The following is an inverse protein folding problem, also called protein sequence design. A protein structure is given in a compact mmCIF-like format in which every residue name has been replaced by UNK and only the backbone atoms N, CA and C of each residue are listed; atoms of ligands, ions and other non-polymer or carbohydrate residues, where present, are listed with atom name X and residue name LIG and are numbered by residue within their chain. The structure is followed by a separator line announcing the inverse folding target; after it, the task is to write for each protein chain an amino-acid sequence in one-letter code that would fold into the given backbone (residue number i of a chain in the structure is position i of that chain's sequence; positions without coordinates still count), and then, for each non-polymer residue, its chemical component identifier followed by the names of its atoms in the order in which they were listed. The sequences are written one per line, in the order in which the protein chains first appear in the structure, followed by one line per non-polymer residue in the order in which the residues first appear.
data_IF_517240223244
#
_entry.id   IF_517240223244
#
_cell.length_a   1.000
_cell.length_b   1.000
_cell.length_c   1.000
_cell.angle_alpha   90.00
_cell.angle_beta   90.00
_cell.angle_gamma   90.00
#
_symmetry.space_group_name_H-M   'P 1'
#
loop_
_entity.id
_entity.type
_entity.pdbx_description
1 polymer ?
#
# COMPACT_ATOMS: atom_id res chain seq x y z
N UNK A 1 1.20 3.26 45.50
CA UNK A 1 1.52 2.77 44.20
C UNK A 1 0.06 3.02 44.20
N UNK A 2 -1.18 3.14 43.31
CA UNK A 2 -2.40 3.51 44.07
C UNK A 2 -2.92 2.38 42.83
N UNK A 3 -3.93 2.01 43.18
CA UNK A 3 -4.86 0.94 42.34
C UNK A 3 -4.58 1.65 40.88
N UNK A 4 -5.22 2.82 40.35
CA UNK A 4 -4.77 3.54 39.10
C UNK A 4 -3.81 3.80 38.36
N UNK A 5 -2.33 3.90 39.28
CA UNK A 5 -1.21 3.65 38.54
C UNK A 5 -0.92 2.58 38.04
N UNK A 6 -1.47 1.40 38.89
CA UNK A 6 -1.21 0.08 38.17
C UNK A 6 -2.08 -0.58 36.97
N UNK A 7 -3.21 0.11 37.02
CA UNK A 7 -4.34 0.00 35.87
C UNK A 7 -3.44 0.71 34.68
N UNK A 8 -3.15 1.60 34.82
CA UNK A 8 -2.25 2.82 34.05
C UNK A 8 -1.20 1.56 33.16
N UNK A 9 -0.29 1.13 34.03
CA UNK A 9 0.77 0.40 33.41
C UNK A 9 0.52 -0.72 32.50
N UNK A 10 -0.79 -1.59 33.44
CA UNK A 10 -1.26 -2.47 32.63
C UNK A 10 -1.57 -2.66 31.28
N UNK A 11 -2.75 -1.64 31.55
CA UNK A 11 -2.91 -0.90 30.00
C UNK A 11 -1.68 -0.44 28.86
N UNK A 12 -0.57 0.29 29.45
CA UNK A 12 0.16 1.09 28.79
C UNK A 12 1.26 -0.57 28.08
N UNK A 13 1.37 -1.47 29.38
CA UNK A 13 1.77 -2.94 28.69
C UNK A 13 0.95 -3.46 27.71
N UNK A 14 -0.19 -3.79 27.45
CA UNK A 14 -0.91 -4.43 26.15
C UNK A 14 -0.53 -3.53 24.93
N UNK A 15 -0.83 -2.45 25.41
CA UNK A 15 -0.25 -1.57 24.28
C UNK A 15 1.06 -1.70 23.56
N UNK A 16 1.37 -1.71 24.44
CA UNK A 16 3.20 -1.90 23.69
C UNK A 16 3.78 -3.34 23.26
N UNK A 17 2.93 -4.53 23.77
CA UNK A 17 3.01 -5.52 23.32
C UNK A 17 2.13 -5.80 22.44
N UNK A 18 1.12 -5.00 22.15
CA UNK A 18 0.36 -5.12 20.58
C UNK A 18 1.05 -4.44 19.44
N UNK A 19 1.52 -3.57 19.85
CA UNK A 19 2.71 -2.86 18.87
C UNK A 19 3.97 -3.45 18.28
N UNK A 20 4.53 -4.17 19.51
CA UNK A 20 5.60 -5.19 19.56
C UNK A 20 5.20 -6.28 18.71
N UNK A 21 4.35 -7.09 18.34
CA UNK A 21 3.76 -7.96 18.02
C UNK A 21 3.18 -7.68 16.18
N UNK A 22 2.46 -6.31 16.05
CA UNK A 22 2.43 -5.31 14.79
C UNK A 22 4.00 -5.76 13.99
N UNK A 23 4.92 -4.96 14.88
CA UNK A 23 6.83 -5.10 14.09
C UNK A 23 7.27 -6.20 14.01
N UNK A 24 6.78 -6.94 14.75
CA UNK A 24 7.15 -8.69 13.84
C UNK A 24 6.38 -9.19 13.03
N UNK A 25 5.21 -9.11 12.70
CA UNK A 25 4.56 -9.61 11.62
C UNK A 25 5.19 -8.53 10.55
N UNK A 26 5.04 -7.31 10.83
CA UNK A 26 5.59 -6.74 9.27
C UNK A 26 7.01 -6.82 8.89
N UNK A 27 7.82 -7.28 10.29
CA UNK A 27 9.47 -7.31 9.85
C UNK A 27 9.49 -8.31 8.45
N UNK A 28 8.74 -9.58 9.36
CA UNK A 28 8.49 -11.11 8.71
C UNK A 28 7.95 -10.95 7.22
N UNK A 29 7.33 -9.92 7.17
CA UNK A 29 6.43 -10.19 5.72
C UNK A 29 7.24 -9.08 4.74
N UNK A 30 8.22 -8.34 5.26
CA UNK A 30 9.03 -7.14 4.45
C UNK A 30 10.05 -8.09 4.58
N UNK A 31 10.74 -8.84 5.06
CA UNK A 31 11.76 -10.06 4.76
C UNK A 31 11.55 -11.08 3.82
N UNK A 32 10.55 -11.57 3.85
CA UNK A 32 9.75 -12.21 2.57
C UNK A 32 9.56 -11.25 1.24
N UNK A 33 9.23 -10.46 1.22
CA UNK A 33 9.02 -9.81 0.13
C UNK A 33 10.56 -8.79 -0.28
N UNK A 34 11.32 -8.64 0.71
CA UNK A 34 12.35 -8.62 0.05
C UNK A 34 13.25 -9.76 -0.50
N UNK A 35 13.19 -10.70 0.07
CA UNK A 35 13.07 -12.22 -0.69
C UNK A 35 12.72 -12.28 -2.05
N UNK A 36 11.85 -12.38 -2.27
CA UNK A 36 10.68 -12.14 -3.67
C UNK A 36 11.24 -11.07 -4.50
N UNK A 37 11.36 -9.89 -4.03
CA UNK A 37 11.97 -8.79 -4.99
C UNK A 37 13.31 -9.46 -5.80
N UNK A 38 14.18 -9.58 -4.87
CA UNK A 38 15.33 -10.08 -4.69
C UNK A 38 15.09 -10.94 -6.13
N UNK A 39 14.84 -12.04 -5.86
CA UNK A 39 14.19 -13.22 -6.68
C UNK A 39 13.76 -12.87 -8.23
N UNK A 40 13.01 -12.08 -8.24
CA UNK A 40 12.49 -11.27 -9.61
C UNK A 40 13.19 -10.54 -10.11
N UNK A 41 14.20 -9.37 -9.49
CA UNK A 41 15.38 -8.97 -9.57
C UNK A 41 16.31 -9.43 -10.56
N UNK A 42 17.00 -10.28 -9.65
CA UNK A 42 17.54 -11.66 -10.16
C UNK A 42 17.49 -12.31 -11.67
N UNK A 43 16.59 -12.44 -11.68
CA UNK A 43 15.68 -13.77 -12.64
C UNK A 43 15.53 -12.53 -13.93
N UNK A 44 15.24 -11.27 -13.94
CA UNK A 44 15.47 -10.28 -14.84
C UNK A 44 16.63 -10.00 -15.35
N UNK A 45 17.03 -9.41 -14.45
CA UNK A 45 19.19 -9.40 -15.21
C UNK A 45 19.88 -10.61 -15.51
N UNK A 46 20.09 -12.16 -15.12
CA UNK A 46 20.53 -12.75 -15.60
C UNK A 46 20.01 -13.02 -17.02
N UNK A 47 18.73 -13.11 -17.59
CA UNK A 47 17.87 -13.61 -18.77
C UNK A 47 18.43 -12.48 -20.01
N UNK A 48 19.00 -11.67 -19.74
CA UNK A 48 19.87 -10.26 -20.51
C UNK A 48 18.48 -8.78 -20.65
N UNK A 49 19.10 -7.97 -20.54
CA UNK A 49 18.14 -6.64 -20.13
C UNK A 49 18.24 -6.28 -21.94
N UNK A 50 18.45 -6.87 -23.18
CA UNK A 50 18.07 -6.56 -24.63
C UNK A 50 16.91 -5.70 -24.53
N UNK A 51 16.14 -6.06 -24.37
CA UNK A 51 14.96 -5.64 -25.15
C UNK A 51 13.91 -4.44 -23.49
N UNK A 52 13.65 -3.25 -24.62
CA UNK A 52 12.78 -2.15 -23.98
C UNK A 52 11.82 -2.69 -22.73
N UNK A 53 11.03 -3.68 -23.22
CA UNK A 53 10.07 -3.91 -21.84
C UNK A 53 10.72 -4.62 -20.91
N UNK A 54 11.73 -4.99 -21.05
CA UNK A 54 12.00 -5.90 -19.50
C UNK A 54 12.93 -4.87 -19.08
N UNK A 55 13.16 -3.50 -19.79
CA UNK A 55 14.21 -2.76 -18.49
C UNK A 55 13.48 -1.92 -18.22
N UNK A 56 11.78 -1.69 -18.40
CA UNK A 56 11.13 -0.84 -17.89
C UNK A 56 10.00 -1.67 -16.30
N UNK A 57 10.27 -3.22 -16.80
CA UNK A 57 9.82 -3.82 -15.44
C UNK A 57 10.56 -4.17 -14.79
N UNK A 58 11.91 -3.90 -14.82
CA UNK A 58 13.17 -4.17 -13.71
C UNK A 58 13.11 -2.22 -13.04
N UNK A 59 12.95 -1.62 -13.82
CA UNK A 59 12.46 0.03 -13.09
C UNK A 59 11.55 -0.02 -12.55
N UNK A 60 10.56 -0.48 -12.65
CA UNK A 60 9.05 -0.61 -12.14
C UNK A 60 9.29 -1.38 -10.75
N UNK A 61 10.07 -2.42 -10.84
CA UNK A 61 10.47 -3.79 -9.76
C UNK A 61 11.19 -2.83 -8.52
N UNK A 62 12.37 -2.11 -8.96
CA UNK A 62 13.18 -1.47 -8.36
C UNK A 62 12.72 -0.66 -7.72
N UNK A 63 11.78 0.82 -8.32
CA UNK A 63 11.02 1.97 -7.63
C UNK A 63 10.25 1.05 -6.70
N UNK A 64 8.95 -0.34 -6.90
CA UNK A 64 8.35 -0.78 -5.68
C UNK A 64 9.45 -0.97 -4.38
N UNK A 65 10.36 -1.79 -4.82
CA UNK A 65 11.74 -2.41 -3.60
C UNK A 65 11.86 -1.26 -3.02
N UNK A 66 12.43 -0.04 -3.29
CA UNK A 66 13.24 1.26 -2.65
C UNK A 66 11.36 1.44 -1.95
N UNK A 67 10.30 1.87 -2.75
CA UNK A 67 9.25 2.25 -1.98
C UNK A 67 8.96 1.60 -0.68
N UNK A 68 8.76 0.42 -0.70
CA UNK A 68 8.38 -0.50 0.45
C UNK A 68 9.40 -0.25 1.32
N UNK A 69 11.09 -0.34 0.85
CA UNK A 69 12.16 0.12 1.89
C UNK A 69 12.00 1.19 2.70
N UNK A 70 12.05 2.40 2.37
CA UNK A 70 11.44 3.57 2.94
C UNK A 70 10.16 3.75 3.24
N UNK A 71 8.96 2.86 3.31
CA UNK A 71 7.98 2.96 4.09
C UNK A 71 8.27 2.00 5.12
N UNK A 72 8.92 1.08 4.71
CA UNK A 72 9.24 -0.17 6.05
C UNK A 72 10.04 0.62 7.06
N UNK A 73 11.67 1.55 6.88
CA UNK A 73 12.18 1.87 7.43
C UNK A 73 11.24 3.35 8.54
N UNK A 74 10.36 4.43 7.60
CA UNK A 74 9.42 4.91 8.03
C UNK A 74 8.85 4.35 9.36
N UNK A 75 8.03 2.95 9.46
CA UNK A 75 6.87 2.60 10.04
C UNK A 75 7.66 2.04 11.25
N UNK A 76 9.55 1.69 10.75
CA UNK A 76 10.21 1.37 12.40
C UNK A 76 10.48 2.43 13.08
N UNK A 77 10.71 3.65 12.03
CA UNK A 77 11.72 4.80 12.39
C UNK A 77 10.30 5.27 13.83
N UNK A 78 9.50 5.20 13.05
CA UNK A 78 7.93 5.74 14.13
C UNK A 78 7.99 5.23 15.64
N UNK A 79 8.12 3.58 15.23
CA UNK A 79 7.64 2.70 16.53
C UNK A 79 8.54 3.32 17.42
N UNK A 80 10.15 3.29 17.29
CA UNK A 80 11.10 3.58 18.16
C UNK A 80 10.91 5.36 18.76
N UNK A 81 10.44 6.17 18.06
CA UNK A 81 10.87 7.72 18.19
C UNK A 81 9.16 7.87 19.16
N UNK A 82 8.46 6.83 19.15
CA UNK A 82 7.41 7.25 20.18
C UNK A 82 7.48 7.32 21.30
N UNK A 83 7.89 5.90 22.13
CA UNK A 83 8.11 6.02 23.45
C UNK A 83 9.14 6.74 23.88
N UNK A 84 10.41 7.09 23.20
CA UNK A 84 11.33 7.50 23.50
C UNK A 84 11.10 9.28 23.92
N UNK A 85 10.43 9.36 23.30
CA UNK A 85 10.04 11.07 22.86
C UNK A 85 8.69 11.32 24.29
N UNK A 86 7.82 10.27 24.29
CA UNK A 86 7.12 9.96 25.65
C UNK A 86 8.19 9.97 27.29
N UNK A 87 8.97 9.26 27.28
CA UNK A 87 9.44 8.27 27.64
C UNK A 87 10.82 9.77 28.60
N UNK A 88 11.87 10.85 27.29
CA UNK A 88 12.39 10.71 27.80
C UNK A 88 12.84 12.16 28.07
N UNK A 89 11.40 12.94 27.18
CA UNK A 89 11.61 14.55 26.44
C UNK A 89 10.74 15.30 28.08
N UNK A 90 9.75 14.50 28.94
CA UNK A 90 9.05 15.17 29.95
C UNK A 90 10.33 14.92 31.44
N UNK A 91 10.63 15.94 32.51
CA UNK A 91 10.73 15.27 33.27
C UNK A 91 9.76 16.20 34.62
N UNK A 92 9.27 17.13 34.07
CA UNK A 92 8.51 18.24 34.89
C UNK A 92 6.69 18.35 34.32
N UNK A 93 6.53 17.63 33.14
CA UNK A 93 4.98 17.51 32.63
C UNK A 93 4.45 16.27 33.52
N UNK A 94 3.07 16.70 33.59
CA UNK A 94 1.98 15.12 33.62
C UNK A 94 1.80 14.26 32.18
N UNK A 95 2.04 12.89 32.56
CA UNK A 95 2.10 12.04 31.32
C UNK A 95 0.98 12.16 29.98
N UNK A 96 -0.17 12.60 30.50
CA UNK A 96 -1.36 12.99 29.82
C UNK A 96 -0.84 14.53 28.66
N UNK A 97 -0.09 15.33 29.41
CA UNK A 97 0.57 16.75 28.42
C UNK A 97 1.82 16.22 27.75
N UNK A 98 2.48 15.22 28.04
CA UNK A 98 3.27 14.69 26.79
C UNK A 98 2.87 14.12 26.07
N UNK A 99 1.66 13.32 26.50
CA UNK A 99 0.98 12.35 24.72
C UNK A 99 0.41 13.27 23.85
N UNK A 100 -0.07 14.33 24.56
CA UNK A 100 -0.45 15.64 23.76
C UNK A 100 0.27 16.41 23.08
N UNK A 101 1.79 16.70 24.08
CA UNK A 101 2.90 17.30 22.94
C UNK A 101 3.22 16.61 22.21
N UNK A 102 3.61 14.85 22.41
CA UNK A 102 3.93 14.30 21.06
C UNK A 102 3.46 14.31 20.10
N UNK A 103 2.28 14.23 20.39
CA UNK A 103 0.75 14.27 19.57
C UNK A 103 0.72 15.79 18.18
N UNK A 104 0.97 16.03 19.21
CA UNK A 104 1.21 17.87 18.48
C UNK A 104 2.68 18.08 18.08
N UNK A 105 4.07 17.09 18.30
CA UNK A 105 5.34 16.86 17.32
C UNK A 105 5.50 15.83 16.70
N UNK A 106 4.62 15.58 16.52
CA UNK A 106 4.85 14.03 15.15
C UNK A 106 5.01 14.37 13.72
N UNK A 107 5.08 16.49 14.08
CA UNK A 107 5.47 16.17 12.33
C UNK A 107 6.95 16.83 12.36
N UNK A 108 7.91 17.10 13.20
CA UNK A 108 9.25 17.69 12.30
C UNK A 108 10.21 16.47 12.50
N UNK A 109 10.17 15.54 13.12
CA UNK A 109 11.47 14.90 13.65
C UNK A 109 11.60 13.73 12.84
N UNK A 110 10.79 13.51 11.66
CA UNK A 110 11.42 12.13 10.66
C UNK A 110 12.22 12.97 9.52
N UNK A 111 11.73 14.09 9.05
CA UNK A 111 12.34 15.18 8.29
C UNK A 111 13.67 15.65 8.79
N UNK A 112 13.72 15.75 10.09
CA UNK A 112 15.11 16.22 11.01
C UNK A 112 16.46 14.65 10.70
N UNK A 113 15.77 13.65 11.10
CA UNK A 113 15.83 12.73 10.82
C UNK A 113 16.84 12.25 9.04
N UNK A 114 15.71 12.81 8.60
CA UNK A 114 16.46 12.30 7.51
C UNK A 114 17.39 13.31 6.26
N UNK A 115 16.74 14.06 6.99
CA UNK A 115 18.48 15.49 6.77
C UNK A 115 19.31 15.18 7.04
N UNK A 116 19.48 14.78 8.44
CA UNK A 116 20.76 14.48 8.87
C UNK A 116 21.65 13.24 8.22
N UNK A 117 20.76 12.13 7.93
CA UNK A 117 20.94 11.24 7.21
C UNK A 117 21.77 11.39 5.39
N UNK A 118 21.31 12.66 5.06
CA UNK A 118 21.70 13.29 3.72
C UNK A 118 22.67 13.76 4.09
N UNK A 119 23.21 14.26 4.58
CA UNK A 119 24.52 15.17 5.11
C UNK A 119 24.63 16.33 4.67
N UNK A 120 23.31 17.13 4.13
CA UNK A 120 23.32 18.10 3.06
C UNK A 120 21.80 18.83 3.82
N UNK A 121 21.95 19.56 4.17
CA UNK A 121 20.92 20.56 4.05
C UNK A 121 20.64 20.89 6.13
N UNK A 122 21.37 22.32 6.46
CA UNK A 122 21.28 22.77 7.76
C UNK A 122 19.90 23.71 7.84
N UNK A 123 18.55 23.17 7.84
CA UNK A 123 17.48 23.71 7.60
C UNK A 123 17.56 24.21 9.45
N UNK A 124 17.55 25.46 9.11
CA UNK A 124 17.30 26.49 10.59
C UNK A 124 15.59 26.09 10.91
N UNK A 125 15.62 25.10 11.64
CA UNK A 125 13.79 25.52 11.77
C UNK A 125 13.32 26.89 13.09
N UNK A 126 12.60 27.63 12.30
CA UNK A 126 11.95 28.91 13.00
C UNK A 126 10.60 28.58 13.35
N UNK A 127 10.66 28.65 14.75
CA UNK A 127 9.29 28.41 15.39
C UNK A 127 8.21 28.75 15.27
N UNK A 128 7.40 29.14 14.54
CA UNK A 128 6.08 30.01 14.19
C UNK A 128 5.38 29.16 13.05
N UNK A 129 4.62 28.74 13.50
CA UNK A 129 2.73 28.14 12.61
C UNK A 129 2.93 27.22 11.73
N UNK A 130 3.38 26.44 11.94
CA UNK A 130 3.04 25.28 10.92
C UNK A 130 2.36 24.05 11.43
N UNK A 131 1.06 24.11 11.95
CA UNK A 131 0.34 23.45 12.70
C UNK A 131 -0.57 21.92 11.68
N UNK A 132 -0.31 22.32 10.61
CA UNK A 132 -1.47 21.35 9.59
C UNK A 132 -0.14 20.30 8.64
N UNK A 133 0.84 20.22 8.52
CA UNK A 133 1.45 19.85 7.13
C UNK A 133 2.35 18.62 7.01
N UNK A 134 2.10 17.96 8.03
CA UNK A 134 3.40 16.96 8.26
C UNK A 134 2.52 15.31 8.80
N UNK A 135 1.37 15.75 9.52
CA UNK A 135 1.00 14.02 9.31
C UNK A 135 0.67 13.48 7.63
N UNK A 136 0.48 14.43 6.82
CA UNK A 136 0.93 14.12 5.01
C UNK A 136 1.88 13.06 4.56
N UNK A 137 3.28 12.82 5.76
CA UNK A 137 4.45 12.42 4.55
C UNK A 137 4.30 11.49 4.64
N UNK A 138 3.75 10.11 5.61
CA UNK A 138 3.48 8.79 6.08
C UNK A 138 2.40 8.86 5.07
N UNK A 139 1.62 9.47 5.05
CA UNK A 139 0.15 9.16 4.51
C UNK A 139 0.89 9.31 2.49
N UNK A 140 1.65 10.38 2.10
CA UNK A 140 2.18 10.48 0.44
C UNK A 140 2.85 8.95 0.61
N UNK A 141 3.51 8.60 1.48
CA UNK A 141 4.16 7.51 1.30
C UNK A 141 3.49 6.19 0.80
N UNK A 142 2.30 5.63 2.23
CA UNK A 142 1.12 4.78 1.62
C UNK A 142 0.37 5.43 0.38
N UNK A 143 0.40 6.50 -0.11
CA UNK A 143 -0.22 6.89 -1.46
C UNK A 143 0.53 6.92 -2.42
N UNK A 144 1.80 6.99 -2.84
CA UNK A 144 2.49 6.50 -3.47
C UNK A 144 2.70 5.02 -3.43
N UNK A 145 2.47 4.09 -2.76
CA UNK A 145 2.41 2.21 -3.03
C UNK A 145 0.93 2.15 -3.98
N UNK A 146 -0.14 2.83 -3.17
CA UNK A 146 -1.33 3.06 -4.64
C UNK A 146 -0.81 2.96 -6.01
N UNK A 147 -0.64 4.25 -6.11
CA UNK A 147 -0.55 4.82 -7.49
C UNK A 147 0.18 4.07 -8.73
N UNK A 148 1.58 3.21 -7.47
CA UNK A 148 2.19 2.16 -8.22
C UNK A 148 1.41 0.75 -8.79
N UNK A 149 0.74 0.83 -7.53
CA UNK A 149 -0.28 -0.74 -7.74
C UNK A 149 -1.15 -0.54 -8.75
N UNK A 150 -1.90 0.65 -9.33
CA UNK A 150 -3.03 0.87 -9.82
C UNK A 150 -2.48 1.12 -11.52
N UNK A 151 -1.31 1.82 -11.25
CA UNK A 151 -0.41 2.06 -12.47
C UNK A 151 -0.28 0.51 -12.89
N UNK A 152 0.27 -0.66 -12.22
CA UNK A 152 0.30 -2.06 -12.77
C UNK A 152 -0.95 -2.73 -12.81
N UNK A 153 -2.09 -2.21 -12.54
CA UNK A 153 -3.54 -2.97 -12.93
C UNK A 153 -3.48 -2.32 -14.38
N UNK A 154 -3.43 -1.08 -14.55
CA UNK A 154 -3.47 -0.51 -16.32
C UNK A 154 -2.53 -0.73 -17.53
N UNK A 155 -1.66 -1.08 -16.60
CA UNK A 155 -0.61 -1.61 -17.72
C UNK A 155 -0.87 -3.17 -17.50
N UNK A 156 -1.40 -4.07 -16.83
CA UNK A 156 -2.09 -5.12 -17.25
C UNK A 156 -3.18 -5.28 -18.25
N UNK A 157 -4.26 -4.88 -18.44
CA UNK A 157 -5.13 -4.02 -19.19
C UNK A 157 -4.85 -3.63 -20.80
N UNK A 158 -3.73 -2.32 -20.26
CA UNK A 158 -3.38 -2.09 -21.81
C UNK A 158 -2.34 -3.02 -22.70
N UNK A 159 -1.56 -4.03 -21.69
CA UNK A 159 -0.41 -4.43 -22.65
C UNK A 159 -1.61 -6.25 -23.26
N UNK A 160 -2.77 -6.22 -23.04
CA UNK A 160 -3.80 -7.03 -23.60
C UNK A 160 -4.37 -6.67 -24.57
N UNK A 161 -5.05 -4.83 -24.28
CA UNK A 161 -6.01 -4.68 -25.57
C UNK A 161 -5.18 -3.70 -26.63
N UNK A 162 -4.04 -4.06 -26.74
CA UNK A 162 -3.09 -3.42 -28.38
C UNK A 162 -4.16 -3.09 -30.00
N UNK A 163 -4.87 -2.09 -29.92
CA UNK A 163 -5.22 -1.47 -31.17
C UNK A 163 -6.91 -1.03 -30.54
N UNK A 164 -7.51 -1.13 -29.44
CA UNK A 164 -8.44 -0.78 -28.89
C UNK A 164 -8.92 0.19 -28.30
N UNK A 165 -8.23 1.75 -29.31
CA UNK A 165 -8.31 3.35 -29.00
C UNK A 165 -9.51 3.33 -27.41
N UNK A 166 -10.65 3.14 -28.24
CA UNK A 166 -11.35 3.27 -27.07
C UNK A 166 -11.53 2.79 -25.63
N UNK A 167 -11.25 1.14 -25.19
CA UNK A 167 -11.29 0.54 -24.08
C UNK A 167 -9.97 1.18 -23.38
N UNK A 168 -8.53 1.57 -24.47
CA UNK A 168 -7.33 2.48 -24.01
C UNK A 168 -7.93 3.75 -23.48
N UNK A 169 -9.00 4.68 -24.18
CA UNK A 169 -9.08 6.02 -23.08
C UNK A 169 -9.61 6.32 -22.05
N UNK A 170 -11.19 4.90 -22.08
CA UNK A 170 -11.62 4.60 -20.86
C UNK A 170 -10.71 4.25 -19.44
N UNK A 171 -9.73 3.67 -19.79
CA UNK A 171 -8.87 2.88 -18.98
C UNK A 171 -7.95 4.08 -18.25
N UNK A 172 -7.51 5.01 -19.44
CA UNK A 172 -6.55 6.29 -18.90
C UNK A 172 -7.12 7.10 -18.05
N UNK A 173 -9.04 6.98 -18.85
CA UNK A 173 -9.12 8.51 -17.91
C UNK A 173 -9.68 8.11 -17.05
N UNK A 174 -10.13 6.73 -16.38
CA UNK A 174 -10.13 6.21 -15.06
C UNK A 174 -8.54 6.28 -13.81
N UNK A 175 -7.99 5.83 -14.96
CA UNK A 175 -6.54 6.09 -14.16
C UNK A 175 -6.19 7.95 -13.80
N UNK A 176 -6.24 8.94 -14.58
CA UNK A 176 -6.16 10.45 -14.38
C UNK A 176 -7.35 10.36 -13.53
N UNK A 177 -8.22 10.29 -13.35
CA UNK A 177 -9.46 10.35 -12.41
C UNK A 177 -8.91 10.38 -11.07
N UNK A 178 -8.56 8.85 -10.58
CA UNK A 178 -7.98 7.94 -9.65
C UNK A 178 -6.48 8.78 -9.41
N UNK A 179 -5.60 9.19 -10.01
CA UNK A 179 -4.66 9.74 -9.38
C UNK A 179 -5.03 11.22 -9.21
N UNK A 180 -5.83 11.69 -10.26
CA UNK A 180 -6.28 13.30 -9.64
C UNK A 180 -6.58 13.18 -8.09
N UNK A 181 -8.03 12.43 -8.09
CA UNK A 181 -9.05 11.85 -6.14
C UNK A 181 -7.28 11.51 -5.40
N UNK A 182 -6.63 10.53 -5.64
CA UNK A 182 -5.44 10.88 -4.32
C UNK A 182 -4.67 11.93 -4.67
N UNK A 183 -4.56 12.51 -5.45
CA UNK A 183 -3.68 14.30 -5.44
C UNK A 183 -4.56 15.02 -4.52
N UNK A 184 -5.87 15.25 -4.55
CA UNK A 184 -6.85 15.88 -3.81
C UNK A 184 -7.30 15.22 -2.53
N UNK A 185 -6.82 14.29 -1.65
CA UNK A 185 -6.91 13.43 -0.81
C UNK A 185 -5.88 13.98 -0.06
N UNK A 186 -4.29 13.90 -0.47
CA UNK A 186 -3.47 14.07 0.02
C UNK A 186 -2.94 15.60 -0.28
N UNK A 187 -3.69 16.65 -0.81
CA UNK A 187 -3.62 18.12 -0.70
C UNK A 187 -4.76 18.93 0.41
N UNK A 188 -5.63 18.40 0.11
CA UNK A 188 -7.09 19.20 0.99
C UNK A 188 -6.93 18.47 2.36
N UNK A 189 -6.42 17.66 2.26
CA UNK A 189 -6.39 16.59 4.15
C UNK A 189 -7.51 16.14 4.05
N UNK A 190 -8.31 15.14 4.74
CA UNK A 190 -9.90 14.70 4.82
C UNK A 190 -10.67 15.94 5.23
N UNK A 191 -11.39 15.84 4.14
CA UNK A 191 -12.99 16.58 4.38
C UNK A 191 -13.51 16.46 5.60
N UNK A 192 -13.01 17.05 6.43
CA UNK A 192 -13.55 17.57 7.79
C UNK A 192 -15.02 18.09 7.62
N UNK A 193 -15.71 17.47 7.34
CA UNK A 193 -17.35 17.62 7.12
C UNK A 193 -17.91 17.28 8.30
N UNK A 194 -17.46 18.38 9.66
CA UNK A 194 -18.69 18.89 10.63
C UNK A 194 -20.34 18.16 9.81
N UNK A 195 -20.78 17.05 10.53
CA UNK A 195 -22.21 16.51 10.62
C UNK A 195 -22.09 15.52 10.07
N UNK A 196 -22.37 14.40 11.02
CA UNK A 196 -23.06 12.98 10.33
C UNK A 196 -22.56 11.94 10.68
N UNK A 197 -22.78 10.90 11.84
CA UNK A 197 -22.47 9.87 11.71
C UNK A 197 -23.35 8.76 10.56
N UNK A 198 -22.33 8.41 9.98
CA UNK A 198 -23.10 7.65 8.54
C UNK A 198 -22.29 7.39 7.25
N UNK A 199 -22.37 6.35 7.39
CA UNK A 199 -21.58 5.14 6.39
C UNK A 199 -21.07 6.39 5.06
N UNK A 200 -21.94 7.85 5.18
CA UNK A 200 -21.04 8.25 3.92
C UNK A 200 -20.03 9.29 4.34
N UNK A 201 -19.90 8.75 5.64
CA UNK A 201 -18.70 9.89 5.84
C UNK A 201 -17.36 8.99 5.85
N UNK A 202 -17.69 7.87 6.48
CA UNK A 202 -16.60 6.63 5.80
C UNK A 202 -16.15 6.79 4.85
N UNK A 203 -16.79 6.46 3.78
CA UNK A 203 -17.01 6.53 2.50
C UNK A 203 -16.23 7.30 1.92
N UNK A 204 -16.97 8.76 2.15
CA UNK A 204 -15.79 10.01 1.73
C UNK A 204 -14.21 9.85 2.19
N UNK A 205 -14.27 9.57 3.38
CA UNK A 205 -12.84 9.04 3.79
C UNK A 205 -12.35 8.07 3.16
N UNK A 206 -12.36 7.07 2.97
CA UNK A 206 -11.89 5.78 2.03
C UNK A 206 -12.25 6.23 0.42
N UNK A 207 -12.45 7.42 -0.64
CA UNK A 207 -13.03 7.08 -1.45
C UNK A 207 -11.64 6.74 -3.06
N UNK A 208 -10.51 7.26 -2.48
CA UNK A 208 -9.37 6.76 -2.80
C UNK A 208 -9.44 5.20 -3.39
N UNK A 209 -9.61 4.31 -2.04
CA UNK A 209 -10.17 3.14 -1.80
C UNK A 209 -10.37 2.31 -2.61
N UNK A 210 -11.93 3.19 -2.82
CA UNK A 210 -12.80 2.87 -3.56
C UNK A 210 -13.07 2.62 -5.03
N UNK A 211 -12.41 3.71 -5.51
CA UNK A 211 -11.64 4.35 -7.08
C UNK A 211 -10.83 2.88 -7.21
N UNK A 212 -9.24 2.59 -6.61
CA UNK A 212 -8.69 1.56 -6.55
C UNK A 212 -9.30 0.35 -6.96
N UNK A 213 -10.41 0.09 -5.95
CA UNK A 213 -11.30 -1.23 -6.10
C UNK A 213 -12.03 -1.23 -7.39
N UNK A 214 -12.49 -0.18 -8.23
CA UNK A 214 -13.26 -0.03 -9.20
C UNK A 214 -12.53 0.01 -10.36
N UNK A 215 -11.17 0.33 -10.48
CA UNK A 215 -10.38 0.50 -11.65
C UNK A 215 -9.66 -1.36 -11.90
N UNK A 216 -9.32 -2.20 -10.31
CA UNK A 216 -8.96 -3.22 -10.68
C UNK A 216 -10.21 -4.15 -11.14
N UNK A 217 -11.61 -3.97 -10.44
CA UNK A 217 -12.46 -4.62 -10.85
C UNK A 217 -12.74 -4.48 -12.40
N UNK A 218 -12.41 -3.41 -13.15
CA UNK A 218 -13.01 -3.08 -14.36
C UNK A 218 -11.61 -3.68 -15.52
N UNK A 219 -10.71 -3.14 -14.83
CA UNK A 219 -9.41 -4.03 -15.34
C UNK A 219 -9.32 -5.42 -15.49
N UNK A 220 -9.61 -6.14 -14.44
CA UNK A 220 -9.49 -7.44 -14.54
C UNK A 220 -11.15 -7.87 -15.22
N UNK A 221 -11.91 -7.35 -15.12
CA UNK A 221 -13.27 -7.62 -15.74
C UNK A 221 -13.13 -7.94 -17.18
N UNK A 222 -12.26 -6.50 -17.90
CA UNK A 222 -12.01 -6.21 -19.20
C UNK A 222 -10.75 -7.36 -19.62
N UNK A 223 -9.83 -7.84 -18.98
CA UNK A 223 -8.90 -8.75 -19.02
C UNK A 223 -10.28 -10.50 -19.30
N UNK A 224 -11.05 -10.79 -18.25
CA UNK A 224 -11.79 -11.73 -18.72
C UNK A 224 -12.67 -11.56 -19.51
N UNK A 225 -13.53 -10.87 -20.38
CA UNK A 225 -14.12 -10.35 -21.17
C UNK A 225 -13.14 -10.93 -22.59
N UNK A 226 -11.95 -10.64 -22.67
CA UNK A 226 -11.06 -10.62 -23.93
C UNK A 226 -10.66 -12.47 -23.61
N UNK A 227 -10.76 -13.08 -22.41
CA UNK A 227 -10.49 -14.32 -22.32
C UNK A 227 -11.47 -15.22 -22.85
N UNK A 228 -12.80 -14.94 -22.73
CA UNK A 228 -13.93 -15.18 -22.79
C UNK A 228 -13.85 -15.26 -24.55
N UNK A 229 -13.86 -13.93 -25.02
CA UNK A 229 -13.97 -13.67 -26.50
C UNK A 229 -13.17 -14.70 -27.78
N UNK A 230 -12.03 -15.23 -26.56
CA UNK A 230 -10.64 -16.50 -27.28
C UNK A 230 -11.16 -17.61 -26.83
N UNK A 231 -12.13 -17.99 -26.23
CA UNK A 231 -12.63 -19.35 -26.20
C UNK A 231 -11.94 -19.78 -24.84
N UNK A 232 -10.86 -18.95 -24.30
CA UNK A 232 -10.00 -19.80 -23.28
C UNK A 232 -10.97 -20.90 -22.51
N UNK A 233 -12.17 -20.68 -21.98
CA UNK A 233 -13.07 -21.07 -20.87
C UNK A 233 -14.01 -22.47 -21.80
N UNK A 234 -14.10 -22.30 -22.91
CA UNK A 234 -14.49 -23.60 -23.90
C UNK A 234 -13.74 -24.25 -24.01
N UNK A 235 -14.29 -25.79 -23.92
CA UNK A 235 -13.68 -27.16 -24.59
C UNK A 235 -13.45 -26.70 -25.74
N UNK A 236 -12.30 -26.65 -26.56
CA UNK A 236 -12.12 -27.24 -27.98
C UNK A 236 -10.60 -27.52 -28.14
N UNK A 237 -10.12 -28.71 -28.16
CA UNK A 237 -8.73 -28.64 -28.63
C UNK A 237 -8.71 -28.35 -29.68
N UNK A 238 -7.95 -27.56 -30.16
CA UNK A 238 -7.40 -26.89 -31.83
C UNK A 238 -5.69 -26.43 -31.71
N UNK A 239 -4.76 -26.86 -31.66
CA UNK A 239 -3.84 -26.99 -31.51
C UNK A 239 -3.00 -26.15 -32.28
N UNK A 240 -2.56 -25.19 -31.60
CA UNK A 240 -1.13 -24.27 -32.38
C UNK A 240 -0.82 -23.77 -31.04
N UNK A 241 0.74 -23.85 -31.52
CA UNK A 241 1.68 -24.50 -29.99
C UNK A 241 2.14 -22.27 -29.52
N UNK A 242 1.90 -21.78 -30.18
CA UNK A 242 1.57 -20.25 -29.92
C UNK A 242 0.42 -19.53 -29.29
N UNK A 243 -0.60 -20.49 -29.17
CA UNK A 243 -2.23 -20.15 -28.64
C UNK A 243 -2.31 -20.57 -27.26
N UNK A 244 -1.30 -21.90 -26.66
CA UNK A 244 -1.19 -22.21 -25.08
C UNK A 244 -0.62 -21.46 -24.76
N UNK A 245 0.08 -20.16 -25.01
CA UNK A 245 1.07 -19.79 -23.74
C UNK A 245 0.04 -18.55 -23.74
N UNK A 246 -0.44 -17.78 -25.07
CA UNK A 246 -1.55 -16.41 -24.36
C UNK A 246 -2.42 -16.75 -24.10
N UNK A 247 -3.43 -18.40 -24.38
CA UNK A 247 -3.96 -18.65 -23.22
C UNK A 247 -3.75 -19.34 -21.42
N UNK A 248 -2.52 -19.44 -21.37
CA UNK A 248 -2.04 -19.77 -19.91
C UNK A 248 -1.69 -18.57 -19.20
N UNK A 249 -1.08 -17.96 -19.86
CA UNK A 249 -0.69 -16.31 -19.55
C UNK A 249 -2.24 -15.46 -18.83
N UNK A 250 -2.81 -15.62 -19.90
CA UNK A 250 -4.44 -14.80 -20.13
C UNK A 250 -5.54 -15.36 -19.02
N UNK A 251 -5.04 -16.67 -18.80
CA UNK A 251 -6.11 -17.13 -18.10
C UNK A 251 -5.38 -16.73 -16.26
N UNK A 252 -4.15 -16.93 -16.03
CA UNK A 252 -3.59 -16.27 -14.67
C UNK A 252 -4.02 -14.86 -14.45
N UNK A 253 -3.81 -14.06 -15.64
CA UNK A 253 -3.97 -12.86 -15.33
C UNK A 253 -5.33 -12.83 -14.59
N UNK A 254 -6.58 -13.49 -15.04
CA UNK A 254 -7.67 -13.24 -14.41
C UNK A 254 -7.82 -13.87 -13.06
N UNK A 255 -7.50 -15.04 -13.40
CA UNK A 255 -7.45 -15.94 -11.85
C UNK A 255 -6.53 -14.85 -10.36
N UNK A 256 -5.31 -14.27 -11.06
CA UNK A 256 -4.88 -13.48 -9.99
C UNK A 256 -5.44 -12.10 -9.91
N UNK A 257 -5.98 -11.99 -11.26
CA UNK A 257 -6.52 -10.43 -10.71
C UNK A 257 -8.19 -10.48 -10.07
N UNK A 258 -8.14 -11.98 -10.05
CA UNK A 258 -9.89 -11.89 -9.10
C UNK A 258 -9.54 -12.02 -7.64
N UNK A 259 -8.50 -12.76 -7.49
CA UNK A 259 -7.73 -12.84 -6.01
C UNK A 259 -7.39 -11.16 -5.66
N UNK A 260 -6.88 -10.73 -5.82
CA UNK A 260 -6.61 -9.54 -5.99
C UNK A 260 -7.78 -8.76 -5.53
N UNK A 261 -8.59 -8.59 -6.54
CA UNK A 261 -9.94 -7.82 -6.15
C UNK A 261 -10.94 -8.68 -5.01
N UNK A 262 -10.81 -9.66 -4.65
CA UNK A 262 -11.10 -10.15 -3.57
C UNK A 262 -11.30 -9.32 -2.50
N UNK A 263 -9.38 -9.73 -1.98
CA UNK A 263 -8.55 -8.91 -1.17
C UNK A 263 -8.62 -7.48 -0.81
N UNK A 264 -8.74 -6.63 -1.38
CA UNK A 264 -8.98 -5.45 -1.89
C UNK A 264 -10.62 -5.09 -0.91
N UNK A 265 -11.36 -5.94 -2.12
CA UNK A 265 -13.06 -5.82 -1.32
C UNK A 265 -13.19 -6.22 0.19
N UNK A 266 -12.10 -7.21 0.70
CA UNK A 266 -11.85 -7.46 2.11
C UNK A 266 -11.57 -6.57 2.95
N UNK A 267 -10.04 -5.79 2.57
CA UNK A 267 -9.21 -4.68 2.42
C UNK A 267 -10.72 -3.87 2.92
N UNK A 268 -10.91 -2.82 1.50
CA UNK A 268 -11.99 -2.02 2.15
C UNK A 268 -13.16 -2.45 2.92
N UNK A 269 -13.94 -3.52 2.92
CA UNK A 269 -15.12 -3.51 4.17
C UNK A 269 -14.45 -3.26 5.66
N UNK A 270 -12.79 -3.77 5.66
CA UNK A 270 -12.26 -3.60 7.32
C UNK A 270 -12.42 -2.26 7.59
N UNK A 271 -11.66 -1.37 6.89
CA UNK A 271 -11.44 0.09 6.81
C UNK A 271 -12.58 1.05 7.31
N UNK A 272 -13.72 0.50 6.59
CA UNK A 272 -14.95 1.00 6.64
C UNK A 272 -15.32 0.65 7.76
N UNK A 273 -15.20 -0.83 8.54
CA UNK A 273 -15.52 -1.36 9.89
C UNK A 273 -14.88 -0.85 10.92
N UNK A 274 -13.80 -0.69 10.86
CA UNK A 274 -12.39 0.30 11.30
C UNK A 274 -12.84 1.68 11.71
N UNK A 275 -13.55 2.51 10.62
CA UNK A 275 -13.93 4.23 11.25
C UNK A 275 -14.96 4.06 11.52
N UNK A 276 -15.72 3.53 11.55
CA UNK A 276 -17.43 2.96 12.26
C UNK A 276 -17.18 2.79 13.44
N UNK A 277 -16.27 1.78 13.74
CA UNK A 277 -16.27 0.63 15.44
C UNK A 277 -14.87 2.41 16.36
N UNK A 278 -14.32 3.28 15.65
CA UNK A 278 -13.12 4.24 16.29
C UNK A 278 -13.36 5.38 17.50
N UNK A 279 -14.79 5.68 17.27
CA UNK A 279 -15.65 6.04 18.47
C UNK A 279 -16.02 5.05 19.69
N UNK A 280 -16.08 3.73 19.73
CA UNK A 280 -16.98 3.10 20.85
C UNK A 280 -15.27 2.13 21.34
N UNK A 281 -14.67 3.57 21.90
CA UNK A 281 -13.34 2.79 21.77
C UNK A 281 -13.04 1.83 23.06
N UNK A 282 -12.76 0.32 22.58
CA UNK A 282 -12.08 -0.10 23.33
C UNK A 282 -10.74 -0.65 22.97
N UNK A 283 -9.43 -0.87 23.81
CA UNK A 283 -8.09 -0.76 23.81
C UNK A 283 -7.63 -2.18 22.65
N UNK A 284 -8.93 -2.95 22.15
CA UNK A 284 -8.74 -4.05 21.08
C UNK A 284 -9.10 -3.29 19.53
N UNK A 285 -9.71 -2.53 19.52
CA UNK A 285 -9.89 -1.95 18.17
C UNK A 285 -8.94 -1.14 17.76
N UNK A 286 -7.97 -0.60 18.25
CA UNK A 286 -6.95 0.73 18.59
C UNK A 286 -5.84 -0.39 17.49
N UNK A 287 -5.59 -1.85 18.37
CA UNK A 287 -4.66 -2.54 18.14
C UNK A 287 -5.32 -3.48 17.14
N UNK A 288 -6.47 -3.94 16.67
CA UNK A 288 -6.78 -4.67 15.47
C UNK A 288 -6.21 -3.70 13.89
N UNK A 289 -6.63 -2.51 13.99
CA UNK A 289 -6.58 -1.18 12.75
C UNK A 289 -4.79 -0.96 12.72
N UNK A 290 -4.28 -1.17 13.47
CA UNK A 290 -2.80 -1.41 13.99
C UNK A 290 -2.36 -2.09 12.75
N UNK A 291 -2.58 -3.42 12.77
CA UNK A 291 -2.08 -4.69 12.29
C UNK A 291 -2.48 -4.32 11.07
N UNK A 292 -4.23 -4.47 10.79
CA UNK A 292 -4.52 -4.58 9.47
C UNK A 292 -3.78 -3.69 8.54
N UNK A 293 -3.41 -2.25 9.07
CA UNK A 293 -2.82 -1.66 8.05
C UNK A 293 -1.38 -2.03 7.84
N UNK A 294 -0.61 -2.14 8.48
CA UNK A 294 0.95 -2.67 8.31
C UNK A 294 0.74 -4.14 7.02
N UNK A 295 -0.41 -5.01 7.19
CA UNK A 295 -0.38 -6.41 6.86
C UNK A 295 -0.87 -5.42 5.51
N UNK A 296 -1.91 -4.55 5.02
CA UNK A 296 -2.27 -4.14 4.09
C UNK A 296 -1.32 -3.22 2.78
N UNK A 297 -0.48 -2.48 3.42
CA UNK A 297 0.71 -2.22 3.01
C UNK A 297 1.78 -3.06 2.56
N UNK A 298 2.01 -4.13 3.17
CA UNK A 298 2.81 -5.26 2.71
C UNK A 298 2.38 -6.12 1.63
N UNK A 299 0.98 -6.44 1.53
CA UNK A 299 0.21 -7.37 0.67
C UNK A 299 0.51 -6.31 -1.13
N UNK A 300 0.47 -5.68 -1.36
CA UNK A 300 0.18 -4.30 -2.11
C UNK A 300 1.66 -4.91 -3.17
N UNK A 301 2.95 -4.66 -2.29
CA UNK A 301 3.83 -4.75 -3.65
C UNK A 301 3.75 -6.45 -3.88
N UNK A 302 3.84 -7.13 -3.02
CA UNK A 302 3.80 -8.68 -3.10
C UNK A 302 2.81 -9.21 -4.41
N UNK A 303 1.83 -8.79 -4.90
CA UNK A 303 1.19 -8.79 -6.25
C UNK A 303 1.34 -8.77 -7.11
N UNK A 304 2.09 -7.60 -7.74
CA UNK A 304 3.02 -7.45 -8.93
C UNK A 304 4.21 -7.74 -9.04
N UNK A 305 4.98 -8.24 -7.66
CA UNK A 305 6.26 -9.22 -7.76
C UNK A 305 5.86 -10.60 -8.17
N UNK A 306 5.23 -11.24 -7.62
CA UNK A 306 4.55 -12.76 -7.31
C UNK A 306 4.04 -12.69 -9.42
N UNK A 307 3.35 -11.63 -9.82
CA UNK A 307 2.94 -11.76 -10.91
C UNK A 307 3.77 -11.62 -12.16
N UNK A 308 4.94 -11.00 -12.00
CA UNK A 308 5.72 -10.70 -12.95
C UNK A 308 6.93 -12.07 -12.61
N UNK A 309 7.18 -12.81 -11.47
CA UNK A 309 8.09 -13.57 -10.96
C UNK A 309 6.90 -14.79 -12.50
N UNK A 310 5.95 -15.17 -12.29
CA UNK A 310 5.33 -15.92 -12.58
C UNK A 310 4.48 -15.76 -14.42
N UNK A 311 4.77 -14.87 -14.67
CA UNK A 311 4.76 -14.40 -16.21
C UNK A 311 5.86 -14.92 -17.08
N UNK A 312 7.36 -14.54 -15.79
CA UNK A 312 8.46 -15.08 -16.26
C UNK A 312 8.40 -16.50 -16.40
N UNK A 313 7.97 -17.28 -15.15
CA UNK A 313 8.33 -18.84 -15.47
C UNK A 313 7.41 -19.38 -16.62
N UNK A 314 6.49 -19.01 -17.03
CA UNK A 314 4.79 -19.64 -18.00
C UNK A 314 6.31 -18.67 -19.41
N UNK A 315 6.72 -18.01 -19.20
CA UNK A 315 7.57 -17.73 -20.37
C UNK A 315 8.72 -18.56 -20.89
N UNK A 316 9.41 -19.00 -19.72
CA UNK A 316 10.73 -19.93 -20.27
C UNK A 316 10.35 -21.26 -20.52
N UNK A 317 8.68 -21.77 -19.47
CA UNK A 317 8.71 -23.35 -19.52
C UNK A 317 8.11 -23.71 -21.38
N UNK A 318 7.91 -22.45 -22.34
CA UNK A 318 7.45 -23.07 -23.62
C UNK A 318 8.72 -22.51 -24.70
N UNK A 319 10.26 -22.40 -24.64
CA UNK A 319 11.65 -22.16 -24.66
C UNK A 319 12.25 -23.11 -24.45
N UNK A 320 11.78 -24.45 -24.13
CA UNK A 320 12.76 -25.81 -24.15
C UNK A 320 11.62 -26.76 -24.88
#
# INVERSE_FOLDING_TARGET
MNAEDLTIIVRTGDIVRSIAFGYIIISILFGLYIGTSGFAIYFMTRNGLRRRPRQIVLFIQLCLCTMSTINFVTICAEGFLEPQMILIHGHSLELEERVLAYRASKAPLLLYYIGNISGSLNVRYQHTHVHTNHDNIAHIFCFQQFLFSDTLVFWRAWAIWHGHRFLQFILIAFAISNAALIVLSTAIGPFKSDLSESVGSAFKSSLSLFFSLISNILATSAIAYKAWKMNIFGKEHHSQLGRTRTYKILRFLVESGTLFCLLQVVYYAMVIAADMNAKSATTFSLSYNSILRYVAVMILPFYPTVLLIVLHLIWESDSE
#
